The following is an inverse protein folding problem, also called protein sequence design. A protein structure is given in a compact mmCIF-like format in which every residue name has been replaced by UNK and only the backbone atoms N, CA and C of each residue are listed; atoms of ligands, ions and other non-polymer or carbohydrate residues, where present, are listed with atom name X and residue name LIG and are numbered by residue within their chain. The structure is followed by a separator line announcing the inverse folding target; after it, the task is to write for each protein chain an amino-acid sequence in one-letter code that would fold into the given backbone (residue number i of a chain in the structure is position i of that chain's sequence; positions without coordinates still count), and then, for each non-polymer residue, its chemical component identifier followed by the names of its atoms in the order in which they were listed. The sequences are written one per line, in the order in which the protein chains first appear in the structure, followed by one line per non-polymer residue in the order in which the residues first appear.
data_IF_262853055528
#
_entry.id   IF_262853055528
#
_cell.length_a   1.000
_cell.length_b   1.000
_cell.length_c   1.000
_cell.angle_alpha   90.00
_cell.angle_beta   90.00
_cell.angle_gamma   90.00
#
_symmetry.space_group_name_H-M   'P 1'
#
loop_
_entity.id
_entity.type
_entity.pdbx_description
1 polymer ?
#
# COMPACT_ATOMS: atom_id res chain seq x y z
N UNK A 1 11.47 5.47 -20.01
CA UNK A 1 10.58 5.25 -19.09
C UNK A 1 10.84 5.14 -17.56
N UNK A 2 9.97 5.13 -16.91
CA UNK A 2 9.87 4.62 -15.12
C UNK A 2 9.95 3.42 -15.09
N UNK A 3 9.16 2.37 -16.11
CA UNK A 3 8.76 0.77 -15.45
C UNK A 3 9.85 0.58 -16.53
N UNK A 4 11.01 1.11 -17.16
CA UNK A 4 12.15 0.42 -17.65
C UNK A 4 13.15 0.74 -16.62
N UNK A 5 13.35 1.38 -15.99
CA UNK A 5 13.96 2.45 -15.02
C UNK A 5 13.53 0.99 -13.25
N UNK A 6 12.80 1.14 -13.47
CA UNK A 6 12.14 0.17 -12.44
C UNK A 6 12.59 -1.11 -12.52
N UNK A 7 12.32 -1.58 -13.71
CA UNK A 7 12.78 -2.98 -14.18
C UNK A 7 14.58 -3.66 -13.93
N UNK A 8 15.18 -2.54 -14.42
CA UNK A 8 16.71 -2.58 -14.47
C UNK A 8 17.06 -2.25 -13.28
N UNK A 9 16.15 -1.43 -12.75
CA UNK A 9 16.89 -1.13 -11.02
C UNK A 9 16.33 -2.83 -10.09
N UNK A 10 15.38 -3.14 -10.72
CA UNK A 10 15.44 -4.65 -9.75
C UNK A 10 15.87 -5.47 -10.53
N UNK A 11 16.58 -5.46 -11.54
CA UNK A 11 17.28 -6.86 -11.73
C UNK A 11 18.61 -6.55 -11.50
N UNK A 12 19.20 -5.36 -11.32
CA UNK A 12 20.54 -5.18 -10.53
C UNK A 12 20.57 -5.20 -9.05
N UNK A 13 19.49 -5.07 -8.71
CA UNK A 13 19.64 -5.17 -6.84
C UNK A 13 19.37 -6.74 -6.91
N UNK A 14 20.40 -7.01 -5.86
CA UNK A 14 19.77 -8.37 -5.00
C UNK A 14 18.38 -8.78 -4.62
N UNK A 15 17.55 -9.51 -4.71
CA UNK A 15 16.26 -9.63 -4.39
C UNK A 15 16.76 -10.85 -3.10
N UNK A 16 16.11 -10.51 -1.58
CA UNK A 16 16.39 -11.55 -0.65
C UNK A 16 14.76 -11.73 -0.41
N UNK A 17 15.17 -12.72 0.82
CA UNK A 17 14.40 -12.92 1.67
C UNK A 17 13.46 -12.13 2.72
N UNK A 18 12.32 -11.33 2.30
CA UNK A 18 11.96 -10.15 3.25
C UNK A 18 10.78 -10.71 4.57
N UNK A 19 10.88 -10.59 5.62
CA UNK A 19 9.62 -10.39 6.42
C UNK A 19 9.15 -9.24 6.28
N UNK A 20 7.66 -9.24 5.31
CA UNK A 20 6.80 -8.16 4.96
C UNK A 20 6.35 -7.38 6.22
N UNK A 21 6.10 -8.30 6.63
CA UNK A 21 5.13 -7.75 8.19
C UNK A 21 6.34 -7.00 9.29
N UNK A 22 7.57 -7.30 9.01
CA UNK A 22 8.50 -6.01 9.48
C UNK A 22 8.53 -4.98 8.87
N UNK A 23 8.42 -4.95 7.67
CA UNK A 23 8.50 -3.56 6.93
C UNK A 23 7.27 -2.89 7.03
N UNK A 24 6.29 -3.72 6.92
CA UNK A 24 5.11 -2.63 7.28
C UNK A 24 5.28 -2.22 8.33
N UNK A 25 5.76 -2.71 9.93
CA UNK A 25 5.76 -1.99 10.55
C UNK A 25 6.80 -1.42 11.64
N UNK A 26 7.35 -1.21 10.85
CA UNK A 26 8.62 -0.25 10.69
C UNK A 26 8.48 1.15 9.73
N UNK A 27 7.55 0.80 8.64
CA UNK A 27 7.08 2.54 8.32
C UNK A 27 5.98 2.93 8.52
N UNK A 28 5.16 2.18 9.04
CA UNK A 28 4.21 2.27 9.87
C UNK A 28 4.17 3.16 11.18
N UNK A 29 5.62 2.32 11.91
CA UNK A 29 5.77 3.63 13.14
C UNK A 29 6.54 4.41 12.49
N UNK A 30 7.10 5.04 11.77
CA UNK A 30 7.88 5.82 11.21
C UNK A 30 6.47 6.90 10.62
N UNK A 31 5.75 6.94 10.25
CA UNK A 31 4.40 7.54 9.77
C UNK A 31 3.71 8.20 11.33
N UNK A 32 3.31 6.71 11.71
CA UNK A 32 2.82 7.58 13.05
C UNK A 32 3.55 8.74 14.02
N UNK A 33 4.78 8.55 13.79
CA UNK A 33 5.82 9.40 14.71
C UNK A 33 5.17 10.73 14.19
N UNK A 34 5.71 10.93 12.81
CA UNK A 34 5.32 11.98 11.92
C UNK A 34 3.92 12.55 12.19
N UNK A 35 3.10 11.63 12.06
CA UNK A 35 1.49 12.32 11.83
C UNK A 35 0.71 12.71 13.62
N UNK A 36 1.62 12.53 15.01
CA UNK A 36 1.88 13.30 16.07
C UNK A 36 1.77 14.72 15.76
N UNK A 37 2.67 15.24 14.67
CA UNK A 37 2.94 17.02 14.34
C UNK A 37 1.89 16.99 13.01
N UNK A 38 1.39 16.32 12.45
CA UNK A 38 0.07 16.56 11.99
C UNK A 38 -0.96 17.44 12.69
N UNK A 39 -1.86 17.97 11.53
CA UNK A 39 -3.57 18.93 12.49
C UNK A 39 -4.51 17.66 12.06
N UNK A 40 -3.92 16.91 11.08
CA UNK A 40 -5.27 15.63 10.69
C UNK A 40 -5.59 15.00 11.72
N UNK A 41 -4.53 14.70 12.76
CA UNK A 41 -5.37 13.64 13.92
C UNK A 41 -5.29 12.24 13.09
N UNK A 42 -4.69 11.51 12.54
CA UNK A 42 -5.01 10.15 11.97
C UNK A 42 -4.01 9.30 12.94
N UNK A 43 -4.51 8.51 12.82
CA UNK A 43 -3.84 6.74 13.62
C UNK A 43 -3.66 5.34 12.40
N UNK A 44 -2.88 5.43 12.13
CA UNK A 44 -2.71 3.49 11.71
C UNK A 44 -2.24 2.83 12.42
N UNK A 45 -3.34 1.38 12.29
CA UNK A 45 -3.17 0.55 13.08
C UNK A 45 -2.64 -0.45 12.32
N UNK A 46 -2.15 -1.27 12.85
CA UNK A 46 -2.08 -2.52 11.86
C UNK A 46 -2.04 -3.76 12.66
N UNK A 47 -3.09 -5.16 11.93
CA UNK A 47 -3.51 -6.21 12.74
C UNK A 47 -3.05 -7.42 11.96
N UNK A 48 -1.78 -7.70 12.53
CA UNK A 48 -1.04 -9.17 12.06
C UNK A 48 -1.73 -10.50 13.09
N UNK A 49 -2.51 -10.31 13.62
CA UNK A 49 -3.14 -11.17 14.57
C UNK A 49 -3.43 -12.55 14.07
N UNK A 50 -4.05 -12.81 12.64
CA UNK A 50 -3.92 -13.77 11.95
C UNK A 50 -2.40 -14.74 11.32
N UNK A 51 -1.57 -14.15 11.28
CA UNK A 51 -0.33 -14.41 11.24
C UNK A 51 0.06 -15.70 12.66
N UNK A 52 -0.10 -14.87 13.57
CA UNK A 52 0.05 -16.16 14.85
C UNK A 52 1.53 -16.24 15.12
N UNK A 53 2.52 -14.93 15.11
CA UNK A 53 3.61 -14.73 15.17
C UNK A 53 4.24 -15.51 14.30
N UNK A 54 3.57 -15.74 12.86
CA UNK A 54 4.35 -16.42 11.97
C UNK A 54 5.44 -14.97 10.81
N UNK A 55 5.98 -15.20 10.25
CA UNK A 55 7.09 -14.50 9.53
C UNK A 55 6.00 -14.34 8.26
N UNK A 56 6.04 -13.31 7.37
CA UNK A 56 5.14 -12.75 5.86
C UNK A 56 6.46 -13.12 5.30
N UNK A 57 7.31 -13.87 4.59
CA UNK A 57 8.44 -13.71 3.73
C UNK A 57 7.96 -13.70 2.53
N UNK A 58 8.21 -12.90 1.89
CA UNK A 58 8.37 -12.77 0.37
C UNK A 58 9.79 -12.61 -0.52
N UNK A 59 10.27 -12.67 -1.03
CA UNK A 59 11.20 -12.59 -2.19
C UNK A 59 11.16 -11.35 -2.89
N UNK A 60 12.10 -9.99 -2.77
CA UNK A 60 11.71 -8.87 -2.87
C UNK A 60 13.46 -8.68 -2.75
N UNK A 61 12.85 -6.92 -3.01
CA UNK A 61 13.97 -5.39 -2.58
C UNK A 61 13.09 -4.95 -1.22
N UNK A 62 14.28 -5.04 -0.38
CA UNK A 62 13.56 -4.35 0.77
C UNK A 62 13.23 -3.08 0.46
N UNK A 63 14.04 -2.19 0.05
CA UNK A 63 14.00 -0.79 -0.55
C UNK A 63 12.72 -0.03 -1.62
N UNK A 64 12.20 -1.34 -2.27
CA UNK A 64 11.49 -1.10 -3.26
C UNK A 64 9.74 -1.68 -2.15
N UNK A 65 10.01 -2.57 -1.60
CA UNK A 65 8.93 -2.97 -0.46
C UNK A 65 8.17 -1.78 0.38
N UNK A 66 9.42 -1.23 0.86
CA UNK A 66 9.18 0.22 1.81
C UNK A 66 8.44 1.18 0.83
N UNK A 67 8.62 1.20 -0.33
CA UNK A 67 8.36 2.43 -1.10
C UNK A 67 7.01 2.38 -1.36
N UNK A 68 6.34 0.97 -1.60
CA UNK A 68 4.94 0.64 -2.17
C UNK A 68 4.60 0.82 -0.76
N UNK A 69 4.55 0.25 0.36
CA UNK A 69 4.24 0.71 1.73
C UNK A 69 3.84 1.93 1.93
N UNK A 70 5.40 2.96 1.94
CA UNK A 70 4.82 4.38 1.87
C UNK A 70 4.35 4.58 1.20
N UNK A 71 4.47 4.72 -0.20
CA UNK A 71 3.23 5.44 -1.38
C UNK A 71 1.88 5.20 -1.35
N UNK A 72 1.32 3.78 -0.63
CA UNK A 72 0.27 3.46 -0.22
C UNK A 72 -0.23 4.24 0.70
N UNK A 73 0.57 4.31 2.00
CA UNK A 73 0.28 4.74 3.39
C UNK A 73 -0.08 6.53 2.89
N UNK A 74 1.09 6.78 2.33
CA UNK A 74 0.81 8.67 1.88
C UNK A 74 -0.35 8.56 1.22
N UNK A 75 -1.12 8.15 0.21
CA UNK A 75 -2.24 8.26 -0.52
C UNK A 75 -3.30 7.64 0.21
N UNK A 76 -3.66 7.11 1.39
CA UNK A 76 -4.85 7.01 2.49
C UNK A 76 -4.48 8.09 2.88
N UNK A 77 -3.15 8.76 3.88
CA UNK A 77 -3.67 9.98 4.60
C UNK A 77 -4.16 10.98 3.71
N UNK A 78 -3.90 11.59 2.65
CA UNK A 78 -4.39 12.21 1.57
C UNK A 78 -5.69 12.10 1.71
N UNK A 79 -6.41 11.39 1.48
CA UNK A 79 -7.77 11.48 0.86
C UNK A 79 -8.71 10.79 2.79
N UNK A 80 -8.29 10.63 3.95
CA UNK A 80 -8.73 10.36 4.84
C UNK A 80 -9.06 11.88 5.62
N UNK A 81 -9.99 12.08 6.46
CA UNK A 81 -10.72 13.16 6.89
C UNK A 81 -10.14 13.31 8.51
N UNK A 82 -10.19 14.36 8.76
CA UNK A 82 -9.24 14.44 10.53
C UNK A 82 -10.26 13.43 11.68
N UNK A 83 -9.38 13.29 12.03
CA UNK A 83 -9.88 12.12 13.35
C UNK A 83 -10.30 11.03 12.94
N UNK A 84 -9.44 10.93 11.77
CA UNK A 84 -10.05 9.34 11.14
C UNK A 84 -8.67 7.92 11.43
N UNK A 85 -8.96 7.04 11.17
CA UNK A 85 -8.07 5.31 11.40
C UNK A 85 -7.98 4.87 9.98
N UNK A 86 -6.71 4.90 9.78
CA UNK A 86 -6.06 3.85 8.71
C UNK A 86 -5.67 2.41 8.90
N UNK A 87 -6.53 1.75 8.64
CA UNK A 87 -6.24 0.06 9.03
C UNK A 87 -5.17 -0.45 7.82
N UNK A 88 -4.10 -1.27 8.26
CA UNK A 88 -3.48 -2.13 7.58
C UNK A 88 -3.13 -3.51 8.26
N UNK A 89 -3.69 -4.55 7.36
CA UNK A 89 -3.87 -6.01 7.73
C UNK A 89 -3.05 -6.77 7.27
N UNK A 90 -2.23 -7.28 7.69
CA UNK A 90 -1.14 -8.79 6.78
C UNK A 90 -1.36 -9.86 7.20
N UNK A 91 -2.01 -10.30 6.09
CA UNK A 91 -2.47 -12.29 6.11
C UNK A 91 -1.59 -13.25 5.32
N UNK A 92 -2.05 -14.18 5.13
CA UNK A 92 -1.75 -15.20 4.45
C UNK A 92 -3.02 -16.09 3.92
N UNK A 93 -2.77 -15.44 2.18
CA UNK A 93 -3.99 -16.03 1.37
C UNK A 93 -3.57 -16.86 0.72
N UNK A 94 -4.08 -18.02 0.72
CA UNK A 94 -3.88 -19.38 -0.13
C UNK A 94 -2.15 -19.23 -0.06
N UNK A 95 -1.43 -18.98 -1.21
CA UNK A 95 0.32 -19.03 -1.36
C UNK A 95 1.08 -17.83 -1.30
N UNK A 96 -0.44 -16.45 -0.96
CA UNK A 96 0.44 -15.28 -1.10
C UNK A 96 0.41 -14.59 0.20
N UNK A 97 1.19 -13.63 0.67
CA UNK A 97 1.23 -12.48 1.21
C UNK A 97 0.11 -11.28 1.00
N UNK A 98 -0.93 -11.23 2.11
CA UNK A 98 -1.84 -10.04 1.96
C UNK A 98 -1.70 -9.19 2.20
N UNK A 99 -1.77 -8.10 1.73
CA UNK A 99 -1.57 -6.68 2.72
C UNK A 99 -2.65 -5.93 2.44
N UNK A 100 -3.73 -5.59 3.34
CA UNK A 100 -4.68 -4.39 3.14
C UNK A 100 -5.01 -3.17 3.46
N UNK A 101 -4.64 -2.28 2.87
CA UNK A 101 -4.92 -0.82 3.85
C UNK A 101 -5.95 -0.13 3.17
N UNK A 102 -6.67 0.05 4.65
CA UNK A 102 -8.18 0.71 4.43
C UNK A 102 -7.77 2.04 5.16
N UNK A 103 -8.78 2.95 4.30
CA UNK A 103 -8.66 4.49 4.92
C UNK A 103 -10.31 4.91 5.25
N UNK A 104 -10.58 5.47 5.65
CA UNK A 104 -12.24 6.42 6.08
C UNK A 104 -12.13 7.32 5.01
N UNK A 105 -11.56 7.49 4.20
CA UNK A 105 -12.42 8.93 3.06
C UNK A 105 -12.87 8.20 2.20
N UNK A 106 -13.31 9.10 1.01
CA UNK A 106 -14.51 8.75 0.25
C UNK A 106 -14.86 8.00 -0.71
N UNK A 107 -13.37 7.34 -0.26
CA UNK A 107 -13.69 5.71 -1.71
C UNK A 107 -13.56 6.37 -3.24
N UNK A 108 -13.34 5.20 -3.80
CA UNK A 108 -12.97 5.37 -5.18
C UNK A 108 -14.42 5.21 -6.18
N UNK A 109 -14.89 6.15 -7.29
CA UNK A 109 -15.64 6.11 -8.39
C UNK A 109 -16.10 4.89 -8.90
N UNK A 110 -17.18 3.95 -8.46
CA UNK A 110 -17.12 2.74 -8.86
C UNK A 110 -17.06 2.42 -10.46
N UNK A 111 -17.60 3.30 -10.81
CA UNK A 111 -17.40 3.34 -12.29
C UNK A 111 -16.10 3.43 -12.82
N UNK A 112 -14.98 3.91 -12.53
CA UNK A 112 -13.87 3.97 -13.16
C UNK A 112 -13.07 2.99 -11.87
N UNK A 113 -13.35 2.21 -10.97
CA UNK A 113 -12.50 2.03 -10.20
C UNK A 113 -11.02 0.86 -11.04
N UNK A 114 -11.50 0.00 -12.04
CA UNK A 114 -10.81 -0.20 -12.85
C UNK A 114 -9.54 0.58 -13.62
N UNK A 115 -9.32 1.89 -13.13
CA UNK A 115 -8.58 2.48 -13.84
C UNK A 115 -7.70 3.36 -13.29
N UNK A 116 -7.86 3.20 -11.70
CA UNK A 116 -6.80 3.88 -10.48
C UNK A 116 -5.63 3.70 -10.63
N UNK A 117 -5.45 2.54 -11.19
CA UNK A 117 -3.81 2.30 -11.33
C UNK A 117 -3.39 2.91 -13.23
N UNK A 118 -4.41 3.12 -13.42
CA UNK A 118 -3.66 3.91 -14.65
C UNK A 118 -2.63 5.19 -14.54
N UNK A 119 -2.05 5.42 -15.59
CA UNK A 119 -1.03 6.54 -15.36
C UNK A 119 -1.84 7.94 -15.15
N UNK A 120 -1.67 8.67 -14.93
CA UNK A 120 -2.08 10.10 -14.46
C UNK A 120 -3.17 10.14 -14.68
N UNK A 121 -4.22 9.27 -14.10
CA UNK A 121 -5.68 8.88 -13.51
C UNK A 121 -5.84 9.58 -11.97
N UNK A 122 -6.64 10.51 -11.49
CA UNK A 122 -6.99 11.01 -10.69
C UNK A 122 -8.77 11.10 -10.64
N UNK A 123 -9.25 10.50 -9.84
CA UNK A 123 -10.95 10.57 -9.26
C UNK A 123 -10.59 11.05 -8.23
N UNK A 124 -9.98 11.14 -7.54
CA UNK A 124 -9.57 12.24 -5.86
C UNK A 124 -9.07 13.73 -6.24
N UNK A 125 -10.08 14.13 -5.37
CA UNK A 125 -9.41 15.93 -5.16
C UNK A 125 -8.06 16.17 -5.85
N UNK A 126 -7.42 17.34 -6.35
CA UNK A 126 -6.28 17.36 -7.09
C UNK A 126 -5.74 18.12 -5.96
N UNK A 127 -5.83 18.62 -5.02
CA UNK A 127 -5.31 19.49 -3.72
C UNK A 127 -4.71 18.06 -2.60
N UNK A 128 -4.82 17.18 -2.98
CA UNK A 128 -4.39 15.59 -2.30
C UNK A 128 -3.03 15.43 -3.45
N UNK A 129 -2.49 16.08 -4.42
CA UNK A 129 -2.04 15.65 -5.25
C UNK A 129 -0.35 15.67 -5.46
N UNK A 130 0.32 16.54 -4.60
CA UNK A 130 1.28 16.77 -4.03
C UNK A 130 2.56 15.68 -3.81
N UNK A 131 1.40 14.40 -3.06
CA UNK A 131 1.58 13.31 -2.62
C UNK A 131 2.08 11.84 -3.66
N UNK A 132 1.39 12.72 -4.75
CA UNK A 132 1.15 11.37 -5.46
C UNK A 132 1.99 11.65 -7.21
N UNK A 133 3.00 12.16 -7.47
CA UNK A 133 3.84 12.22 -8.16
C UNK A 133 4.55 11.14 -8.64
N UNK A 134 4.53 9.91 -7.26
CA UNK A 134 4.51 8.66 -7.82
C UNK A 134 3.49 7.79 -7.90
N UNK A 135 2.16 8.04 -8.54
CA UNK A 135 0.78 7.43 -8.46
C UNK A 135 0.61 6.27 -8.15
N UNK A 136 -0.70 5.48 -8.39
CA UNK A 136 -0.60 4.12 -7.97
C UNK A 136 -0.46 3.36 -9.54
N UNK A 137 -0.25 3.76 -10.55
CA UNK A 137 0.66 3.22 -11.54
C UNK A 137 1.87 2.52 -11.49
N UNK A 138 2.78 3.30 -10.54
CA UNK A 138 3.89 3.28 -10.60
C UNK A 138 4.53 1.91 -9.21
N UNK A 139 3.25 1.95 -8.13
CA UNK A 139 3.03 0.97 -7.24
C UNK A 139 2.72 0.11 -8.15
N UNK A 140 1.85 -0.38 -8.69
CA UNK A 140 1.33 -1.46 -9.72
C UNK A 140 2.40 -1.89 -10.15
N UNK A 141 3.10 -1.51 -10.89
CA UNK A 141 4.65 -1.74 -11.32
C UNK A 141 5.60 -2.42 -10.92
N UNK A 142 5.93 -1.70 -9.75
CA UNK A 142 6.66 -2.80 -8.65
C UNK A 142 5.97 -3.76 -8.33
N UNK A 143 5.06 -3.56 -7.83
CA UNK A 143 4.01 -5.24 -7.60
C UNK A 143 4.66 -5.89 -8.40
N UNK A 144 4.53 -5.64 -9.80
CA UNK A 144 4.26 -6.83 -11.02
C UNK A 144 5.31 -7.26 -11.17
N UNK A 145 6.40 -6.57 -11.03
CA UNK A 145 8.02 -6.75 -11.09
C UNK A 145 8.29 -7.81 -9.81
N UNK A 146 7.54 -7.83 -9.13
CA UNK A 146 7.54 -8.70 -7.46
C UNK A 146 6.81 -9.96 -8.03
N UNK A 147 6.29 -10.04 -8.80
CA UNK A 147 5.20 -11.07 -9.32
C UNK A 147 3.75 -11.02 -8.43
N UNK A 148 3.48 -10.16 -8.09
CA UNK A 148 2.35 -10.08 -7.46
C UNK A 148 1.10 -9.19 -7.89
N UNK A 149 0.01 -8.65 -7.36
CA UNK A 149 -0.87 -8.05 -8.04
C UNK A 149 -1.60 -6.84 -6.91
N UNK A 150 -2.36 -6.25 -7.35
CA UNK A 150 -2.40 -5.09 -6.33
C UNK A 150 -4.11 -4.57 -6.98
N UNK A 151 -5.10 -4.95 -6.17
CA UNK A 151 -6.73 -4.57 -6.85
C UNK A 151 -7.30 -3.29 -5.46
N UNK A 152 -7.94 -2.79 -6.34
CA UNK A 152 -8.77 -1.20 -5.34
C UNK A 152 -9.94 -1.60 -5.30
N UNK A 153 -10.68 -1.47 -4.52
CA UNK A 153 -12.06 -1.60 -4.20
C UNK A 153 -12.76 -0.65 -2.92
N UNK A 154 -14.10 -0.69 -2.73
CA UNK A 154 -14.75 0.21 -1.90
C UNK A 154 -15.04 -0.68 -0.74
N UNK A 155 -14.99 -0.28 0.61
CA UNK A 155 -15.14 -1.14 1.59
C UNK A 155 -16.96 -2.17 1.40
N UNK A 156 -17.19 -3.18 1.88
CA UNK A 156 -18.55 -3.31 1.81
C UNK A 156 -19.59 -2.72 2.71
N UNK A 157 -20.83 -2.51 2.35
CA UNK A 157 -21.76 -1.70 3.59
C UNK A 157 -22.26 -0.55 3.22
N UNK A 158 -22.38 0.44 4.68
CA UNK A 158 -22.45 1.26 4.87
C UNK A 158 -20.86 1.94 5.12
N UNK A 159 -19.72 1.28 5.20
CA UNK A 159 -18.43 1.92 5.36
C UNK A 159 -18.17 2.82 4.25
N UNK A 160 -17.63 4.00 4.69
CA UNK A 160 -16.55 4.98 3.32
C UNK A 160 -15.47 4.33 3.77
N UNK A 161 -15.20 5.05 2.49
CA UNK A 161 -13.65 4.61 2.87
C UNK A 161 -12.89 3.94 1.00
N UNK A 162 -11.87 3.81 0.80
CA UNK A 162 -11.32 2.93 -0.07
C UNK A 162 -10.37 1.99 0.59
N UNK A 163 -10.07 0.79 -0.13
CA UNK A 163 -9.34 -0.37 0.28
C UNK A 163 -8.62 -0.32 -0.92
N UNK A 164 -7.40 -1.07 -0.56
CA UNK A 164 -6.01 -1.20 -1.30
C UNK A 164 -5.80 -2.96 -0.88
N UNK A 165 -6.05 -3.81 -1.89
CA UNK A 165 -5.44 -5.04 -1.45
C UNK A 165 -4.00 -5.64 -2.14
N UNK A 166 -2.83 -5.67 -1.56
CA UNK A 166 -1.68 -6.15 -2.27
C UNK A 166 -1.51 -7.50 -1.88
N UNK A 167 -1.37 -8.47 -3.28
CA UNK A 167 -0.99 -10.01 -2.97
C UNK A 167 0.64 -10.05 -3.53
N UNK A 168 1.33 -10.84 -2.82
CA UNK A 168 2.76 -11.54 -3.22
C UNK A 168 2.97 -12.43 -2.81
N UNK A 169 4.10 -13.32 -3.90
CA UNK A 169 4.24 -15.13 -3.65
C UNK A 169 4.53 -15.00 -2.22
N UNK A 170 4.11 -15.67 -1.44
CA UNK A 170 5.39 -16.36 -0.48
C UNK A 170 6.60 -17.29 -0.76
N UNK A 171 7.31 -16.99 -0.12
CA UNK A 171 8.88 -17.50 -0.38
C UNK A 171 8.95 -18.41 0.78
N UNK A 172 9.34 -19.61 0.09
CA UNK A 172 9.28 -20.73 0.86
C UNK A 172 10.93 -20.62 1.58
#
# INVERSE_FOLDING_TARGET
SQMLKDEASLSRAKMSKIDLANVVDSVVEDFNSDLLNSNKNIKINVNNSNLNGSKLNVLGVESKLEQIIANLLDNAISFSPSNSKILVICNIKKKNAQLIIEDEGPGFNEKNIDKVFNRFYSNRPEKFGEHSGLGLNIVKNIIELHGGSITASNPRGNKKGARIEVLLPIYK
#
